data_IF_876945247532
#
_entry.id   IF_876945247532
#
_cell.length_a   1.000
_cell.length_b   1.000
_cell.length_c   1.000
_cell.angle_alpha   90.00
_cell.angle_beta   90.00
_cell.angle_gamma   90.00
#
_symmetry.space_group_name_H-M   'P 1'
#
loop_
_entity.id
_entity.type
_entity.pdbx_description
1 polymer ?
#
# COMPACT_ATOMS: atom_id res chain seq x y z
N UNK A 1 11.17 -0.05 8.17
CA UNK A 1 9.87 0.12 7.22
C UNK A 1 9.46 -0.48 7.21
N UNK A 2 8.62 -1.55 7.36
CA UNK A 2 7.52 -2.99 6.81
C UNK A 2 6.22 -2.52 6.74
N UNK A 3 5.95 -2.60 5.65
CA UNK A 3 3.99 -2.95 5.05
C UNK A 3 3.58 -3.88 6.02
N UNK A 4 2.24 -2.95 6.42
CA UNK A 4 1.04 -3.72 7.69
C UNK A 4 0.64 -4.23 6.38
N UNK A 5 0.56 -5.80 6.12
CA UNK A 5 -0.14 -6.29 5.16
C UNK A 5 -1.36 -6.22 5.46
N UNK A 6 -1.48 -6.52 6.70
CA UNK A 6 -3.08 -6.62 6.88
C UNK A 6 -4.18 -5.52 6.30
N UNK A 7 -3.78 -4.44 6.88
CA UNK A 7 -3.89 -2.91 6.86
C UNK A 7 -4.04 -2.90 5.49
N UNK A 8 -3.25 -3.16 4.93
CA UNK A 8 -3.02 -2.43 3.45
C UNK A 8 -4.03 -3.09 2.66
N UNK A 9 -4.01 -4.62 2.61
CA UNK A 9 -5.38 -5.36 2.23
C UNK A 9 -6.88 -5.20 2.42
N UNK A 10 -6.96 -4.57 3.63
CA UNK A 10 -8.60 -4.28 4.23
C UNK A 10 -8.09 -2.75 3.34
N UNK A 11 -7.39 -1.98 2.93
CA UNK A 11 -7.31 -0.65 2.58
C UNK A 11 -7.71 -0.70 0.71
N UNK A 12 -7.36 -1.86 0.37
CA UNK A 12 -7.44 -2.48 -1.39
C UNK A 12 -8.86 -3.01 -1.12
N UNK A 13 -9.43 -3.50 -0.66
CA UNK A 13 -11.02 -4.57 0.07
C UNK A 13 -11.58 -3.22 -0.17
N UNK A 14 -11.46 -2.14 0.72
CA UNK A 14 -12.33 -0.92 1.25
C UNK A 14 -12.42 -0.09 0.34
N UNK A 15 -11.38 0.51 -0.20
CA UNK A 15 -11.17 1.51 -1.28
C UNK A 15 -11.35 1.66 -2.72
N UNK A 16 -10.46 -0.11 -2.75
CA UNK A 16 -9.91 -0.46 -4.36
C UNK A 16 -11.17 -1.59 -4.99
N UNK A 17 -12.36 -2.31 -4.01
CA UNK A 17 -13.28 -3.24 -4.27
C UNK A 17 -12.17 -4.53 -4.44
N UNK A 18 -10.96 -4.44 -3.86
CA UNK A 18 -10.10 -5.27 -4.13
C UNK A 18 -9.00 -5.62 -5.37
N UNK A 19 -9.49 -4.54 -6.14
CA UNK A 19 -8.44 -3.76 -6.93
C UNK A 19 -7.28 -3.78 -7.18
N UNK A 20 -5.71 -4.83 -7.46
CA UNK A 20 -4.69 -4.40 -7.02
C UNK A 20 -4.23 -3.58 -7.89
N UNK A 21 -4.54 -4.21 -9.32
CA UNK A 21 -4.22 -2.65 -10.23
C UNK A 21 -4.71 -0.96 -9.99
N UNK A 22 -5.97 -0.97 -9.81
CA UNK A 22 -6.13 0.61 -9.24
C UNK A 22 -5.63 1.16 -7.73
N UNK A 23 -5.40 0.29 -6.77
CA UNK A 23 -4.95 0.70 -6.00
C UNK A 23 -2.59 1.05 -6.58
N UNK A 24 -2.40 0.12 -7.45
CA UNK A 24 -1.41 -0.08 -7.85
C UNK A 24 -1.06 1.87 -8.53
N UNK A 25 -2.00 1.88 -9.43
CA UNK A 25 -1.94 2.83 -10.28
C UNK A 25 -2.09 4.52 -9.15
N UNK A 26 -3.12 4.31 -7.74
CA UNK A 26 -2.79 5.09 -6.87
C UNK A 26 -2.06 5.87 -6.02
N UNK A 27 -1.06 4.74 -6.02
CA UNK A 27 0.32 4.50 -5.38
C UNK A 27 1.55 4.71 -5.77
N UNK A 28 1.66 5.01 -7.55
CA UNK A 28 2.58 4.79 -8.64
C UNK A 28 3.33 3.90 -8.88
N UNK A 29 2.99 2.72 -8.46
CA UNK A 29 3.39 1.54 -8.73
C UNK A 29 2.93 0.33 -9.74
N UNK A 30 3.85 -1.11 -9.56
CA UNK A 30 3.46 -1.79 -10.92
C UNK A 30 2.35 -3.01 -9.94
N UNK A 31 1.37 -3.30 -10.32
CA UNK A 31 0.75 -4.16 -10.10
C UNK A 31 0.98 -5.81 -8.80
N UNK A 32 2.25 -5.92 -10.53
CA UNK A 32 3.22 -7.27 -9.52
C UNK A 32 3.94 -6.53 -8.44
N UNK A 33 4.10 -5.76 -8.25
CA UNK A 33 5.20 -5.59 -7.12
C UNK A 33 4.04 -5.42 -5.93
N UNK A 34 2.60 -4.58 -5.80
CA UNK A 34 1.37 -4.88 -4.72
C UNK A 34 1.31 -6.08 -4.32
N UNK A 35 1.09 -7.09 -6.04
CA UNK A 35 0.81 -8.67 -5.50
C UNK A 35 2.20 -9.18 -4.69
N UNK A 36 2.90 -8.91 -5.12
CA UNK A 36 4.35 -9.90 -4.43
C UNK A 36 4.43 -9.07 -2.62
N UNK A 37 3.87 -7.60 -2.45
CA UNK A 37 3.81 -7.25 -0.85
C UNK A 37 2.50 -7.54 -0.40
N UNK A 38 1.69 -7.86 -0.75
CA UNK A 38 0.32 -8.19 -0.39
C UNK A 38 0.31 -9.46 0.38
N UNK A 39 1.01 -10.58 -0.91
CA UNK A 39 1.26 -12.23 -0.37
C UNK A 39 2.19 -12.07 0.68
N UNK A 40 3.55 -11.90 0.43
CA UNK A 40 4.78 -12.21 0.93
C UNK A 40 5.50 -10.68 1.85
N UNK A 41 5.12 -9.84 2.09
CA UNK A 41 5.43 -8.36 2.70
C UNK A 41 7.11 -8.22 2.02
N UNK A 42 7.21 -8.94 0.72
CA UNK A 42 8.52 -8.38 0.29
C UNK A 42 8.52 -7.53 -0.63
N UNK A 43 9.72 -6.72 -1.31
CA UNK A 43 9.61 -5.97 -2.53
C UNK A 43 9.06 -4.49 -1.81
N UNK A 44 8.68 -3.81 -0.43
CA UNK A 44 7.97 -2.64 -0.43
C UNK A 44 9.14 -1.77 -0.41
N UNK A 45 9.60 -0.92 -1.67
CA UNK A 45 11.32 0.07 -0.98
C UNK A 45 10.09 1.39 -1.54
N UNK A 46 11.44 2.44 -1.60
CA UNK A 46 10.86 3.94 -1.22
C UNK A 46 9.73 4.49 -2.26
N UNK A 47 9.61 3.84 -3.42
CA UNK A 47 8.40 4.15 -4.16
C UNK A 47 7.14 3.46 -3.59
N UNK A 48 6.74 2.43 -2.79
CA UNK A 48 5.59 2.03 -2.64
C UNK A 48 5.42 2.50 -1.64
N UNK A 49 6.27 2.96 -0.34
CA UNK A 49 6.10 3.45 0.96
C UNK A 49 6.03 4.76 0.60
N UNK A 50 6.67 5.83 -0.38
CA UNK A 50 6.16 6.91 -0.61
C UNK A 50 4.52 7.18 -1.43
N UNK A 51 4.74 6.58 -1.84
CA UNK A 51 2.75 6.51 -2.77
C UNK A 51 2.17 6.33 -1.74
N UNK A 52 2.40 5.09 -1.11
CA UNK A 52 1.38 4.87 0.20
C UNK A 52 1.12 5.73 1.14
N UNK A 53 2.11 6.63 1.49
CA UNK A 53 2.19 8.20 2.54
C UNK A 53 1.56 8.91 1.73
N UNK A 54 1.88 9.53 0.07
CA UNK A 54 0.65 10.57 -0.78
C UNK A 54 -0.79 9.75 -0.89
N UNK A 55 -0.68 9.00 -0.68
CA UNK A 55 -1.89 8.67 -0.79
C UNK A 55 -2.72 8.72 0.07
N UNK A 56 -2.56 8.38 1.64
CA UNK A 56 -2.68 8.47 3.00
C UNK A 56 -3.22 9.90 3.29
N UNK A 57 -1.97 10.81 2.54
CA UNK A 57 -1.89 12.20 3.38
C UNK A 57 -2.94 12.88 2.38
N UNK A 58 -3.48 12.12 0.78
CA UNK A 58 -4.61 13.01 0.03
C UNK A 58 -5.74 12.61 0.67
N UNK A 59 -5.89 11.09 1.06
CA UNK A 59 -7.39 11.05 1.57
C UNK A 59 -7.40 11.20 3.05
N UNK A 60 -6.49 11.76 4.08
CA UNK A 60 -6.66 12.31 5.46
C UNK A 60 -7.04 10.92 5.89
N UNK A 61 -5.86 9.81 5.72
CA UNK A 61 -5.51 8.50 6.44
C UNK A 61 -3.89 8.60 7.23
N UNK A 62 -4.16 7.97 8.43
CA UNK A 62 -2.81 7.53 8.94
C UNK A 62 -1.99 6.69 8.72
N UNK A 63 -1.24 7.02 7.77
CA UNK A 63 -0.22 6.43 7.28
C UNK A 63 0.86 5.62 8.16
N UNK A 64 0.64 5.86 9.33
CA UNK A 64 1.51 4.87 10.79
C UNK A 64 0.31 3.50 10.84
N UNK A 65 -0.67 3.33 10.04
CA UNK A 65 -1.86 2.09 10.10
C UNK A 65 -1.04 0.97 9.40
N UNK A 66 -0.76 1.34 8.25
CA UNK A 66 0.15 0.65 6.94
C UNK A 66 1.35 0.54 6.51
N UNK A 67 2.22 1.24 7.83
CA UNK A 67 3.52 1.02 7.95
C UNK A 67 4.14 1.12 9.05
N UNK A 68 4.33 -0.06 9.27
CA UNK A 68 5.55 -0.23 10.43
C UNK A 68 6.84 0.57 10.31
N UNK A 69 6.63 1.65 11.14
CA UNK A 69 8.38 2.85 11.16
C UNK A 69 9.36 2.14 12.07
N UNK A 70 9.66 1.05 12.41
CA UNK A 70 10.46 0.11 13.34
C UNK A 70 11.52 0.10 12.44
#
# INVERSE_FOLDING_TARGET
MKPNILKIQKLVDEKFEGNKTSFARSIGVKRSQVSVILNDGVGAGIKFFGGLIKYCDEHNLNFREYIFLQ
#
